data_IF_381261836539
#
_entry.id   IF_381261836539
#
_cell.length_a   1.000
_cell.length_b   1.000
_cell.length_c   1.000
_cell.angle_alpha   90.00
_cell.angle_beta   90.00
_cell.angle_gamma   90.00
#
_symmetry.space_group_name_H-M   'P 1'
#
loop_
_entity.id
_entity.type
_entity.pdbx_description
1 polymer ?
#
# COMPACT_ATOMS: atom_id res chain seq x y z
N UNK A 1 2.84 -17.15 17.91
CA UNK A 1 2.93 -16.42 16.46
C UNK A 1 1.56 -15.83 15.60
N UNK A 2 1.04 -14.86 16.19
CA UNK A 2 -0.71 -14.17 15.48
C UNK A 2 -0.41 -14.69 14.21
N UNK A 3 -1.25 -15.19 13.60
CA UNK A 3 -1.91 -15.19 12.61
C UNK A 3 -2.22 -14.41 11.58
N UNK A 4 -0.98 -13.55 10.96
CA UNK A 4 -0.99 -12.01 10.06
C UNK A 4 -1.64 -12.80 8.72
N UNK A 5 -2.05 -14.04 8.07
CA UNK A 5 -2.57 -14.04 6.70
C UNK A 5 -3.30 -13.21 6.34
N UNK A 6 -4.35 -12.75 7.21
CA UNK A 6 -5.17 -11.64 6.81
C UNK A 6 -4.40 -10.69 5.93
N UNK A 7 -3.80 -10.23 6.05
CA UNK A 7 -2.81 -8.61 5.71
C UNK A 7 -2.35 -8.70 4.18
N UNK A 8 -2.70 -9.87 3.49
CA UNK A 8 -2.43 -10.65 2.62
C UNK A 8 -3.81 -10.64 1.48
N UNK A 9 -4.83 -10.60 2.04
CA UNK A 9 -6.60 -10.29 1.31
C UNK A 9 -6.41 -8.57 1.17
N UNK A 10 -7.16 -8.35 0.32
CA UNK A 10 -7.31 -6.82 0.08
C UNK A 10 -8.75 -6.44 0.68
N UNK A 11 -8.11 -5.17 1.75
CA UNK A 11 -9.15 -4.92 2.39
C UNK A 11 -10.44 -3.71 1.86
N UNK A 12 -10.31 -3.77 0.28
CA UNK A 12 -10.91 -2.87 -0.46
C UNK A 12 -11.26 -3.81 -1.17
N UNK A 13 -12.15 -4.79 -1.75
CA UNK A 13 -11.45 -5.60 -3.03
C UNK A 13 -12.71 -5.24 -4.25
N UNK A 14 -13.73 -3.88 -3.67
CA UNK A 14 -14.27 -3.23 -4.54
C UNK A 14 -13.76 -2.24 -4.79
N UNK A 15 -12.49 -1.82 -4.82
CA UNK A 15 -11.37 -0.59 -5.72
C UNK A 15 -11.03 -1.58 -6.90
N UNK A 16 -11.13 -0.29 -8.38
CA UNK A 16 -10.82 -1.47 -9.08
C UNK A 16 -9.37 -1.60 -9.40
N UNK A 17 -8.33 -1.40 -8.81
CA UNK A 17 -6.80 -1.46 -8.54
C UNK A 17 -6.35 -2.58 -7.36
N UNK A 18 -7.65 -3.28 -7.12
CA UNK A 18 -7.30 -4.81 -6.35
C UNK A 18 -6.52 -5.98 -6.60
N UNK A 19 -6.39 -6.20 -7.48
CA UNK A 19 -4.86 -7.12 -8.31
C UNK A 19 -3.60 -6.09 -7.94
N UNK A 20 -3.93 -5.09 -8.44
CA UNK A 20 -2.28 -4.52 -7.73
C UNK A 20 -1.50 -4.35 -6.59
N UNK A 21 -2.69 -4.33 -5.25
CA UNK A 21 -2.25 -4.48 -3.96
C UNK A 21 -2.55 -6.05 -3.66
N UNK A 22 -3.11 -6.53 -4.79
CA UNK A 22 -2.82 -8.40 -3.86
C UNK A 22 -1.51 -8.51 -4.35
N UNK A 23 -0.71 -8.29 -5.75
CA UNK A 23 0.36 -8.45 -6.18
C UNK A 23 1.52 -7.56 -5.00
N UNK A 24 1.30 -6.65 -4.45
CA UNK A 24 2.10 -5.43 -3.76
C UNK A 24 1.85 -6.35 -2.28
N UNK A 25 0.85 -6.99 -1.85
CA UNK A 25 1.32 -7.68 -1.09
C UNK A 25 1.75 -9.22 -0.89
N UNK A 26 1.52 -9.87 -1.60
CA UNK A 26 2.32 -10.92 -2.06
C UNK A 26 3.80 -10.68 -2.11
N UNK A 27 3.93 -9.55 -3.14
CA UNK A 27 5.65 -9.34 -2.92
C UNK A 27 6.29 -8.84 -1.51
N UNK A 28 6.00 -7.84 -0.94
CA UNK A 28 5.83 -7.68 0.30
C UNK A 28 6.17 -8.51 1.80
N UNK A 29 5.19 -9.77 1.16
CA UNK A 29 5.12 -10.85 2.10
C UNK A 29 6.49 -11.61 1.84
N UNK A 30 7.04 -11.90 0.79
CA UNK A 30 7.88 -12.66 0.11
C UNK A 30 9.26 -12.15 0.27
N UNK A 31 9.58 -10.70 1.06
CA UNK A 31 11.04 -10.20 1.11
C UNK A 31 11.77 -11.00 2.25
N UNK A 32 12.85 -10.59 1.78
CA UNK A 32 13.96 -11.81 2.69
C UNK A 32 14.08 -10.81 3.91
N UNK A 33 13.69 -9.67 4.27
CA UNK A 33 14.01 -9.25 5.23
C UNK A 33 12.04 -9.55 6.45
N UNK A 34 12.07 -10.42 6.44
CA UNK A 34 10.61 -10.42 7.42
C UNK A 34 9.85 -9.59 8.09
N UNK A 35 10.86 -8.58 9.00
CA UNK A 35 10.26 -8.20 9.91
C UNK A 35 9.77 -6.70 8.97
N UNK A 36 10.68 -6.04 8.42
CA UNK A 36 10.31 -4.81 7.37
C UNK A 36 9.48 -5.46 6.54
N UNK A 37 9.26 -6.28 6.15
CA UNK A 37 8.15 -7.28 5.55
C UNK A 37 6.66 -7.05 6.13
N UNK A 38 6.90 -7.57 7.17
CA UNK A 38 5.63 -7.72 8.30
C UNK A 38 5.22 -5.66 8.46
N UNK A 39 6.43 -5.10 8.93
CA UNK A 39 6.17 -3.81 9.03
C UNK A 39 4.97 -3.01 7.83
N UNK A 40 5.93 -2.91 6.68
CA UNK A 40 5.22 -2.65 5.26
C UNK A 40 4.07 -3.09 4.95
N UNK A 41 3.70 -4.46 5.00
CA UNK A 41 2.35 -4.64 4.71
C UNK A 41 1.44 -4.28 6.00
N UNK A 42 1.26 -4.11 7.50
CA UNK A 42 0.56 -4.02 7.92
C UNK A 42 0.31 -2.43 7.44
N UNK A 43 1.50 -1.24 6.97
CA UNK A 43 0.90 0.02 6.52
C UNK A 43 0.13 0.02 4.90
N UNK A 44 0.30 -0.56 4.54
CA UNK A 44 -0.16 -0.86 3.04
C UNK A 44 -1.46 -1.18 3.32
N UNK A 45 -1.57 -2.58 3.91
CA UNK A 45 -3.37 -2.72 4.36
C UNK A 45 -4.12 -1.72 5.06
N UNK A 46 -3.32 -1.16 6.03
CA UNK A 46 -4.31 0.32 6.81
C UNK A 46 -4.07 1.01 5.58
N UNK A 47 -3.41 2.19 5.22
CA UNK A 47 -3.83 2.93 3.61
C UNK A 47 -4.33 2.51 2.67
N UNK A 48 -4.63 0.89 2.71
CA UNK A 48 -5.41 0.35 1.43
C UNK A 48 -6.82 0.72 2.29
N UNK A 49 -6.87 -0.26 3.02
CA UNK A 49 -8.42 0.29 4.32
C UNK A 49 -9.26 1.16 3.83
N UNK A 50 -7.77 2.38 3.95
CA UNK A 50 -8.38 4.03 4.40
C UNK A 50 -8.95 4.67 3.01
N UNK A 51 -8.90 3.70 1.78
CA UNK A 51 -9.14 4.15 0.64
C UNK A 51 -8.10 4.54 -0.58
N UNK A 52 -7.06 3.98 -0.19
CA UNK A 52 -5.67 4.48 -1.29
C UNK A 52 -6.25 3.65 -2.29
N UNK A 53 -5.39 3.98 -3.42
CA UNK A 53 -5.52 3.46 -4.95
C UNK A 53 -4.03 3.65 -4.93
N UNK A 54 -3.28 2.62 -6.03
CA UNK A 54 -2.04 2.47 -6.72
C UNK A 54 -2.98 3.03 -8.17
N UNK A 55 -2.35 4.09 -8.51
CA UNK A 55 -2.89 4.93 -9.86
C UNK A 55 -0.85 4.42 -10.64
N UNK A 56 -0.85 4.36 -12.22
CA UNK A 56 0.00 3.95 -12.73
C UNK A 56 0.08 5.89 -13.15
N UNK A 57 1.47 6.57 -12.89
CA UNK A 57 2.29 7.87 -13.70
C UNK A 57 2.87 7.81 -14.46
N UNK A 58 3.56 8.80 -15.40
CA UNK A 58 4.73 8.56 -16.19
C UNK A 58 5.89 8.16 -15.76
N UNK A 59 5.75 8.31 -14.26
CA UNK A 59 7.37 7.17 -13.62
C UNK A 59 6.92 6.08 -13.00
N UNK A 60 5.87 5.37 -12.67
CA UNK A 60 5.04 4.43 -12.53
C UNK A 60 4.30 4.13 -11.77
N UNK A 61 3.69 3.12 -10.75
CA UNK A 61 2.57 3.25 -9.95
C UNK A 61 2.92 4.15 -8.25
N UNK A 62 1.98 4.94 -8.25
CA UNK A 62 2.26 5.34 -6.95
C UNK A 62 0.79 5.30 -6.10
N UNK A 63 1.17 5.87 -4.85
CA UNK A 63 -0.34 6.05 -4.35
C UNK A 63 -1.05 6.91 -4.08
N UNK A 64 -2.16 6.81 -4.21
CA UNK A 64 -3.25 8.20 -4.13
C UNK A 64 -4.61 8.40 -3.74
N UNK A 65 -4.76 8.98 -2.32
CA UNK A 65 -5.82 8.98 -2.07
C UNK A 65 -7.35 9.25 -2.99
N UNK A 66 -8.35 8.76 -3.03
CA UNK A 66 -9.56 8.84 -3.47
C UNK A 66 -10.20 10.05 -2.71
N UNK A 67 -10.35 11.09 -2.47
CA UNK A 67 -10.95 12.02 -1.48
C UNK A 67 -12.73 12.18 -2.06
N UNK A 68 -13.35 11.08 -1.71
CA UNK A 68 -14.47 10.78 -2.08
C UNK A 68 -15.15 10.30 -0.57
N UNK A 69 -16.50 9.89 -0.77
CA UNK A 69 -16.76 9.01 0.58
C UNK A 69 -16.41 7.55 0.97
N UNK A 70 -15.23 7.39 0.15
CA UNK A 70 -14.67 5.84 0.34
C UNK A 70 -13.38 5.91 0.84
N UNK A 71 -13.36 7.27 1.24
CA UNK A 71 -11.43 7.77 1.75
C UNK A 71 -12.17 7.76 3.45
N UNK A 72 -10.84 7.61 3.80
CA UNK A 72 -11.05 7.88 5.80
C UNK A 72 -10.19 9.33 5.82
N UNK A 73 -9.12 9.61 4.88
CA UNK A 73 -8.34 10.73 4.72
C UNK A 73 -9.62 12.15 4.48
N UNK A 74 -9.22 13.22 5.39
CA UNK A 74 -9.98 14.60 5.26
C UNK A 74 -9.35 15.45 4.00
N UNK A 75 -7.89 14.81 3.39
CA UNK A 75 -7.63 16.10 2.90
C UNK A 75 -6.08 15.35 2.60
N UNK A 76 -5.99 15.94 1.28
CA UNK A 76 -4.29 15.12 0.70
C UNK A 76 -3.36 15.30 1.53
N UNK A 77 -3.03 16.43 2.16
CA UNK A 77 -2.09 17.31 2.84
C UNK A 77 -1.95 15.71 4.20
N UNK A 78 -3.19 15.38 5.08
CA UNK A 78 -3.39 14.32 5.85
C UNK A 78 -3.03 13.17 5.19
N UNK A 79 -3.18 12.81 4.53
CA UNK A 79 -2.63 11.32 3.38
C UNK A 79 -0.99 11.64 3.21
N UNK A 80 -0.49 12.64 2.93
CA UNK A 80 1.39 13.08 2.37
C UNK A 80 1.87 13.23 3.52
N UNK A 81 1.01 13.54 5.03
CA UNK A 81 1.12 13.53 6.18
C UNK A 81 1.76 12.36 6.89
N UNK A 82 0.66 11.03 5.97
CA UNK A 82 0.28 9.58 6.78
C UNK A 82 2.02 8.88 6.30
N UNK A 83 2.25 8.89 4.36
CA UNK A 83 3.27 8.58 3.76
C UNK A 83 4.21 9.06 4.29
N UNK A 84 4.22 10.10 4.78
CA UNK A 84 5.47 11.25 5.43
C UNK A 84 6.46 10.45 6.92
N UNK A 85 5.29 10.23 7.06
CA UNK A 85 5.50 9.38 8.83
C UNK A 85 5.89 8.06 8.14
N UNK A 86 5.01 7.54 7.73
CA UNK A 86 5.56 5.42 8.00
C UNK A 86 5.58 4.89 6.50
N UNK A 87 5.99 5.56 5.31
CA UNK A 87 6.27 5.33 4.15
C UNK A 87 8.00 5.67 3.72
N UNK A 88 7.91 7.24 4.24
CA UNK A 88 9.21 7.74 4.02
C UNK A 88 10.18 7.29 4.10
N UNK A 89 10.77 6.47 5.37
CA UNK A 89 11.37 5.74 6.08
C UNK A 89 12.55 4.55 5.57
N UNK A 90 10.93 4.12 4.57
CA UNK A 90 11.16 3.11 3.86
C UNK A 90 11.39 3.11 1.94
N UNK A 91 11.34 4.34 1.94
CA UNK A 91 10.93 5.07 0.34
C UNK A 91 11.45 4.15 -0.83
N UNK A 92 12.89 3.92 -0.46
CA UNK A 92 13.56 3.14 -1.36
C UNK A 92 13.11 1.82 -1.49
N UNK A 93 12.56 1.24 -0.75
CA UNK A 93 12.19 -0.21 -0.33
C UNK A 93 11.15 0.04 -1.58
N UNK A 94 10.23 0.74 -0.76
CA UNK A 94 8.85 0.98 -0.89
C UNK A 94 8.81 1.26 -2.94
N UNK A 95 9.58 2.28 -3.47
CA UNK A 95 9.92 2.63 -5.10
C UNK A 95 10.19 0.92 -5.13
N UNK A 96 11.26 0.09 -4.85
CA UNK A 96 11.35 -0.95 -5.95
C UNK A 96 9.99 -1.76 -5.63
N UNK A 97 9.21 -2.02 -4.75
CA UNK A 97 8.18 -3.00 -4.61
C UNK A 97 7.48 -2.38 -5.94
N UNK A 98 6.64 -0.80 -5.81
CA UNK A 98 6.40 -0.40 -6.33
C UNK A 98 6.54 -0.70 -8.10
N UNK A 99 7.55 -0.48 -8.52
CA UNK A 99 8.56 -0.92 -9.52
C UNK A 99 8.44 -2.08 -10.37
N UNK A 100 7.60 -3.12 -9.48
CA UNK A 100 7.56 -4.73 -9.93
C UNK A 100 6.50 -5.18 -9.75
N UNK A 101 5.26 -4.07 -9.41
CA UNK A 101 4.03 -4.91 -9.63
C UNK A 101 3.62 -4.75 -11.32
N UNK A 102 3.49 -5.43 -11.83
CA UNK A 102 2.80 -6.53 -13.40
C UNK A 102 1.06 -6.84 -12.96
N UNK A 103 0.84 -6.30 -14.14
CA UNK A 103 -0.66 -6.65 -14.34
C UNK A 103 -0.55 -8.15 -15.02
#
# INVERSE_FOLDING_TARGET
MEDLTFLLEDPRPDLLDSMLWDDLFRQTHGMADKHLGFELLKFFWVIRSAGVMLKYSTTGYKFTAMLDERCAYDSHEEFEDVKRRYLAPHAKVVANLLARISL
#
